data_IF_327589595995
#
_entry.id   IF_327589595995
#
_cell.length_a   1.000
_cell.length_b   1.000
_cell.length_c   1.000
_cell.angle_alpha   90.00
_cell.angle_beta   90.00
_cell.angle_gamma   90.00
#
_symmetry.space_group_name_H-M   'P 1'
#
loop_
_entity.id
_entity.type
_entity.pdbx_description
1 polymer ?
#
# COMPACT_ATOMS: atom_id res chain seq x y z
N UNK A 1 15.45 2.98 -2.32
CA UNK A 1 16.54 3.59 -3.21
C UNK A 1 17.57 2.10 -3.80
N UNK A 2 17.41 1.78 -3.71
CA UNK A 2 18.50 0.32 -4.01
C UNK A 2 18.01 -0.66 -4.90
N UNK A 3 16.62 -0.93 -5.09
CA UNK A 3 15.78 -1.78 -5.78
C UNK A 3 15.60 -0.88 -7.14
N UNK A 4 15.05 0.40 -6.97
CA UNK A 4 15.07 1.54 -8.00
C UNK A 4 16.38 1.18 -8.95
N UNK A 5 17.64 1.53 -7.79
CA UNK A 5 18.80 1.38 -9.05
C UNK A 5 19.34 0.77 -9.67
N UNK A 6 19.13 -0.57 -8.89
CA UNK A 6 19.15 -1.87 -9.47
C UNK A 6 18.01 -2.52 -10.48
N UNK A 7 17.33 -2.34 -10.44
CA UNK A 7 15.94 -1.81 -11.99
C UNK A 7 16.54 -1.28 -12.97
N UNK A 8 16.80 0.06 -12.93
CA UNK A 8 17.16 1.09 -13.78
C UNK A 8 19.00 0.52 -14.33
N UNK A 9 19.86 -0.06 -13.75
CA UNK A 9 20.65 -0.72 -14.39
C UNK A 9 20.97 -1.53 -15.20
N UNK A 10 19.48 -2.79 -14.79
CA UNK A 10 19.52 -3.80 -15.20
C UNK A 10 18.46 -3.77 -16.67
N UNK A 11 17.26 -3.00 -16.27
CA UNK A 11 16.71 -2.56 -17.78
C UNK A 11 16.73 -1.28 -18.46
N UNK A 12 16.98 -1.40 -19.70
CA UNK A 12 16.71 0.22 -20.35
C UNK A 12 15.85 1.21 -20.30
N UNK A 13 16.26 2.47 -20.37
CA UNK A 13 15.06 3.49 -19.67
C UNK A 13 13.68 3.76 -20.51
N UNK A 14 13.99 2.79 -21.90
CA UNK A 14 13.00 2.86 -23.13
C UNK A 14 11.91 1.77 -23.04
N UNK A 15 12.15 0.87 -21.92
CA UNK A 15 11.79 -0.38 -21.23
C UNK A 15 10.75 -0.25 -20.28
N UNK A 16 11.79 0.46 -19.54
CA UNK A 16 11.21 0.73 -17.79
C UNK A 16 11.41 1.77 -17.51
N UNK A 17 10.54 2.63 -16.98
CA UNK A 17 10.39 3.65 -16.35
C UNK A 17 9.74 3.39 -14.73
N UNK A 18 11.04 3.94 -14.22
CA UNK A 18 10.65 3.28 -12.07
C UNK A 18 10.52 4.71 -11.58
N UNK A 19 9.56 4.89 -11.28
CA UNK A 19 8.52 5.95 -10.47
C UNK A 19 8.87 5.79 -8.79
N UNK A 20 10.19 6.87 -7.87
CA UNK A 20 9.71 6.35 -6.47
C UNK A 20 8.98 7.41 -6.35
N UNK A 21 8.22 6.95 -5.10
CA UNK A 21 7.40 8.13 -4.59
C UNK A 21 7.32 8.77 -3.65
N UNK A 22 7.47 10.07 -3.69
CA UNK A 22 7.89 11.11 -2.34
C UNK A 22 6.23 11.70 -1.64
N UNK A 23 5.37 11.67 -2.12
CA UNK A 23 4.19 12.32 -1.54
C UNK A 23 3.93 11.92 -0.42
N UNK A 24 4.36 10.40 0.11
CA UNK A 24 4.69 10.72 1.88
C UNK A 24 5.50 10.65 2.65
N UNK A 25 6.52 10.97 2.23
CA UNK A 25 7.77 11.49 3.24
C UNK A 25 7.96 11.92 4.47
N UNK A 26 8.45 11.73 5.18
CA UNK A 26 8.49 12.27 6.42
C UNK A 26 7.40 12.23 7.30
N UNK A 27 7.14 13.39 7.50
CA UNK A 27 5.73 13.33 8.75
C UNK A 27 4.29 13.10 7.63
N UNK A 28 4.12 12.81 6.79
CA UNK A 28 3.13 12.59 6.04
C UNK A 28 2.66 10.90 6.05
N UNK A 29 3.43 10.20 6.36
CA UNK A 29 3.69 9.04 6.67
C UNK A 29 2.26 8.73 7.98
N UNK A 30 2.23 9.68 8.77
CA UNK A 30 1.32 9.46 9.99
C UNK A 30 -0.15 10.02 9.67
N UNK A 31 0.12 10.25 8.42
CA UNK A 31 -1.58 11.10 8.06
C UNK A 31 -2.72 9.80 7.48
N UNK A 32 -2.33 8.47 7.41
CA UNK A 32 -3.39 7.43 7.20
C UNK A 32 -2.89 7.26 6.30
N UNK A 33 -3.14 5.78 5.93
CA UNK A 33 -3.22 5.01 4.66
C UNK A 33 -4.00 5.50 3.76
N UNK A 34 -5.27 6.29 4.02
CA UNK A 34 -6.02 6.94 3.15
C UNK A 34 -5.76 7.98 2.19
N UNK A 35 -4.69 9.30 2.73
CA UNK A 35 -4.81 10.49 2.62
C UNK A 35 -3.19 10.02 1.71
N UNK A 36 -2.49 9.05 2.09
CA UNK A 36 -1.05 8.63 1.65
C UNK A 36 -1.03 7.87 0.40
N UNK A 37 -2.68 7.07 0.22
CA UNK A 37 -3.04 6.23 -0.73
C UNK A 37 -3.54 7.60 -1.58
N UNK A 38 -4.62 8.40 -1.46
CA UNK A 38 -4.51 9.43 -2.51
C UNK A 38 -3.23 10.49 -3.37
N UNK A 39 -2.56 10.61 -2.16
CA UNK A 39 -1.65 11.42 -2.69
C UNK A 39 -0.79 10.50 -3.44
N UNK A 40 -0.15 9.41 -3.21
CA UNK A 40 0.62 8.41 -4.53
C UNK A 40 -0.65 7.82 -5.64
N UNK A 41 -1.65 7.84 -5.71
CA UNK A 41 -2.14 7.57 -7.00
C UNK A 41 -2.28 8.64 -7.37
N UNK A 42 -2.51 10.41 -7.14
CA UNK A 42 -2.43 11.30 -7.72
C UNK A 42 -0.89 11.45 -8.69
N UNK A 43 0.26 10.97 -7.81
CA UNK A 43 1.69 10.96 -8.30
C UNK A 43 1.96 10.12 -9.19
N UNK A 44 0.97 8.96 -9.19
CA UNK A 44 1.09 7.71 -10.36
C UNK A 44 0.22 8.52 -11.40
N UNK A 45 -0.81 8.89 -11.32
CA UNK A 45 -1.29 9.21 -12.66
C UNK A 45 -0.84 10.80 -13.13
N UNK A 46 -0.22 11.52 -12.25
CA UNK A 46 0.62 12.34 -13.06
C UNK A 46 1.57 12.16 -13.56
N UNK A 47 2.53 11.13 -13.37
CA UNK A 47 3.63 10.28 -13.81
C UNK A 47 3.35 9.58 -15.07
N UNK A 48 1.93 9.15 -15.16
CA UNK A 48 1.17 8.25 -16.47
C UNK A 48 1.18 9.43 -17.57
N UNK A 49 0.31 10.68 -17.28
CA UNK A 49 0.83 12.00 -17.82
C UNK A 49 1.52 12.37 -18.60
N UNK A 50 2.38 12.57 -18.21
CA UNK A 50 3.84 13.25 -18.61
C UNK A 50 4.80 11.84 -19.25
N UNK A 51 4.68 10.61 -18.96
CA UNK A 51 5.00 10.12 -20.20
C UNK A 51 4.34 9.96 -21.48
N UNK A 52 2.81 9.79 -21.07
CA UNK A 52 2.16 9.72 -22.71
C UNK A 52 1.99 10.85 -23.26
N UNK A 53 2.52 11.91 -22.78
CA UNK A 53 2.76 13.17 -23.71
C UNK A 53 4.09 13.84 -23.95
N UNK A 54 5.06 12.85 -23.34
CA UNK A 54 6.36 13.02 -23.57
C UNK A 54 6.14 11.50 -25.50
N UNK A 55 5.19 11.00 -25.29
CA UNK A 55 4.89 10.37 -27.05
C UNK A 55 5.14 8.67 -26.39
N UNK A 56 5.51 8.34 -24.75
CA UNK A 56 5.92 6.79 -24.53
C UNK A 56 4.62 6.25 -24.18
N UNK A 57 4.03 5.35 -24.59
CA UNK A 57 2.50 4.53 -24.15
C UNK A 57 2.69 3.78 -23.08
N UNK A 58 2.49 4.32 -21.64
CA UNK A 58 2.34 3.13 -20.68
C UNK A 58 0.84 1.72 -20.88
N UNK A 59 1.93 0.98 -21.07
CA UNK A 59 1.38 -0.55 -21.25
C UNK A 59 0.85 -1.78 -20.56
N UNK A 60 2.07 -1.01 -19.05
CA UNK A 60 2.00 -2.01 -18.32
C UNK A 60 2.44 -1.68 -16.93
N UNK A 61 1.62 -2.27 -15.77
CA UNK A 61 2.38 -1.45 -14.22
C UNK A 61 2.89 -2.52 -13.33
N UNK A 62 3.53 -2.35 -12.76
CA UNK A 62 3.84 -2.88 -11.75
C UNK A 62 4.58 -2.38 -10.12
N UNK A 63 3.63 -2.50 -9.36
CA UNK A 63 3.92 -1.85 -7.83
C UNK A 63 4.73 -2.94 -6.87
N UNK A 64 5.55 -2.37 -6.24
CA UNK A 64 6.02 -2.42 -5.08
C UNK A 64 5.95 -1.58 -3.64
N UNK A 65 5.54 -2.46 -2.53
CA UNK A 65 5.54 -1.49 -1.31
C UNK A 65 6.14 -2.19 -0.57
N UNK A 66 6.63 -1.10 0.83
CA UNK A 66 7.52 -1.91 1.66
C UNK A 66 6.89 -1.15 3.37
N UNK A 67 6.76 -2.24 4.04
CA UNK A 67 5.76 -2.05 5.48
C UNK A 67 4.40 -1.40 5.12
N UNK A 68 4.33 -0.03 5.73
CA UNK A 68 3.58 0.58 5.98
C UNK A 68 2.57 1.04 4.31
N UNK A 69 4.11 0.92 3.38
CA UNK A 69 3.86 1.46 1.80
C UNK A 69 3.21 0.35 1.36
N UNK A 70 3.33 -0.99 1.55
CA UNK A 70 2.43 -1.93 0.89
C UNK A 70 1.17 -2.01 1.19
N UNK A 71 0.34 -1.33 2.57
CA UNK A 71 -1.09 -0.98 2.21
C UNK A 71 -1.54 0.53 1.57
N UNK A 72 -0.53 1.40 1.49
CA UNK A 72 -0.66 2.72 0.80
C UNK A 72 -0.97 1.87 -0.81
N UNK A 73 0.39 1.14 -1.19
CA UNK A 73 -0.19 0.28 -2.39
C UNK A 73 -1.43 -0.06 -3.12
N UNK A 74 -1.65 -1.35 -1.80
CA UNK A 74 -3.14 -1.53 -2.07
C UNK A 74 -4.45 -0.71 -2.42
N UNK A 75 -4.10 0.21 -0.97
CA UNK A 75 -5.21 1.54 -1.55
C UNK A 75 -5.22 2.33 -2.51
N UNK A 76 -3.40 2.76 -3.42
CA UNK A 76 -3.39 3.36 -5.11
C UNK A 76 -4.11 2.10 -5.84
N UNK A 77 -4.26 0.95 -6.09
CA UNK A 77 -4.48 -0.22 -6.24
C UNK A 77 -6.16 0.06 -6.63
N UNK A 78 -6.77 0.17 -5.36
CA UNK A 78 -8.32 0.06 -5.37
C UNK A 78 -8.91 1.70 -6.49
N UNK A 79 -7.59 2.52 -6.12
CA UNK A 79 -8.27 3.80 -6.38
C UNK A 79 -8.19 4.07 -8.01
N UNK A 80 -6.94 3.27 -8.81
CA UNK A 80 -6.61 3.20 -10.03
C UNK A 80 -7.84 2.22 -10.53
N UNK A 81 -7.50 1.24 -10.04
CA UNK A 81 -8.77 0.61 -10.44
C UNK A 81 -10.53 1.04 -10.77
N UNK A 82 -10.84 1.70 -9.24
CA UNK A 82 -12.11 2.40 -9.39
C UNK A 82 -12.39 3.84 -10.72
N UNK A 83 -10.62 4.05 -11.23
CA UNK A 83 -10.88 5.11 -12.49
C UNK A 83 -10.65 4.75 -13.28
N UNK A 84 -10.97 2.86 -13.59
CA UNK A 84 -10.90 2.55 -15.34
C UNK A 84 -9.16 1.92 -15.46
N UNK A 85 -8.06 2.49 -14.60
CA UNK A 85 -6.71 2.58 -15.51
C UNK A 85 -6.04 1.01 -16.08
N UNK A 86 -6.81 0.11 -15.12
CA UNK A 86 -6.37 -1.39 -15.64
C UNK A 86 -7.26 -1.39 -16.95
N UNK A 87 -8.16 -1.15 -17.15
CA UNK A 87 -9.17 -1.16 -18.61
C UNK A 87 -7.97 -0.89 -20.13
N UNK A 88 -6.84 -0.01 -19.75
CA UNK A 88 -5.57 0.55 -20.54
C UNK A 88 -4.46 -0.41 -20.36
N UNK A 89 -4.42 0.03 -19.01
CA UNK A 89 -2.72 -0.50 -18.50
C UNK A 89 -2.83 -1.94 -17.47
N UNK A 90 -1.98 -2.91 -18.00
CA UNK A 90 -1.86 -4.36 -17.58
C UNK A 90 -1.29 -4.42 -16.21
N UNK A 91 -1.75 -4.75 -14.87
CA UNK A 91 -1.33 -4.95 -13.81
C UNK A 91 -0.50 -6.02 -13.69
N UNK A 92 0.86 -6.43 -13.95
CA UNK A 92 1.70 -7.32 -13.86
C UNK A 92 1.82 -7.48 -12.16
N UNK A 93 2.46 -7.15 -11.64
CA UNK A 93 3.27 -7.78 -10.17
C UNK A 93 3.27 -6.20 -9.60
N UNK A 94 2.60 -7.43 -7.95
CA UNK A 94 2.28 -6.36 -6.90
C UNK A 94 2.88 -7.34 -6.41
N UNK A 95 4.05 -6.34 -5.79
CA UNK A 95 4.69 -7.26 -4.48
C UNK A 95 5.03 -6.27 -3.42
N UNK A 96 4.82 -7.07 -1.96
CA UNK A 96 5.58 -6.27 -0.84
C UNK A 96 6.45 -7.16 0.01
N UNK A 97 7.19 -6.27 1.00
CA UNK A 97 8.30 -6.63 1.78
C UNK A 97 7.95 -6.09 2.95
N UNK A 98 7.25 -7.26 4.02
CA UNK A 98 7.35 -6.72 5.94
C UNK A 98 5.79 -6.30 5.80
N UNK A 99 5.29 -6.49 4.93
CA UNK A 99 3.65 -5.32 4.84
C UNK A 99 3.23 -5.98 5.85
N UNK A 100 2.36 -5.29 6.98
CA UNK A 100 0.96 -5.54 7.60
C UNK A 100 0.12 -5.64 7.36
N UNK A 101 -0.75 -6.33 6.33
CA UNK A 101 -1.47 -6.64 5.57
C UNK A 101 -2.99 -7.11 6.28
N UNK A 102 -2.66 -7.73 7.96
CA UNK A 102 -3.95 -7.81 8.51
C UNK A 102 -4.18 -6.62 9.68
N UNK A 103 -2.88 -5.70 9.43
CA UNK A 103 -3.12 -4.88 10.80
C UNK A 103 -1.71 -5.41 11.76
N UNK A 104 -1.51 -4.87 12.95
CA UNK A 104 -0.69 -4.74 13.84
C UNK A 104 -1.33 -4.80 14.99
N UNK A 105 -1.94 -5.95 15.57
CA UNK A 105 -2.12 -6.73 16.89
C UNK A 105 -1.27 -7.56 17.76
N UNK A 106 -1.06 -7.13 18.12
CA UNK A 106 -0.11 -7.66 19.76
C UNK A 106 -0.74 -8.87 20.34
N UNK A 107 -0.59 -10.10 20.19
CA UNK A 107 -1.28 -10.97 20.53
C UNK A 107 -1.01 -11.79 22.08
N UNK A 108 -0.25 -10.83 22.77
CA UNK A 108 0.00 -10.81 24.13
C UNK A 108 -1.64 -10.84 24.86
N UNK A 109 -1.19 -11.73 25.64
CA UNK A 109 -3.04 -12.18 26.54
C UNK A 109 -2.57 -11.40 27.61
N UNK A 110 -3.63 -10.71 27.99
CA UNK A 110 -3.50 -9.73 29.65
C UNK A 110 -4.21 -8.81 29.87
N UNK A 111 -4.88 -8.59 30.77
CA UNK A 111 -5.38 -6.98 30.84
C UNK A 111 -4.89 -5.81 30.59
N UNK A 112 -3.50 -5.97 31.00
CA UNK A 112 -2.47 -4.74 30.50
C UNK A 112 -2.29 -4.43 29.01
N UNK A 113 -2.63 -5.60 28.23
CA UNK A 113 -2.30 -5.44 26.85
C UNK A 113 -3.37 -5.14 26.04
N UNK A 114 -4.82 -5.41 26.30
CA UNK A 114 -5.99 -4.80 26.26
C UNK A 114 -5.71 -3.10 26.65
N UNK A 115 -4.93 -2.95 27.56
CA UNK A 115 -5.47 -1.31 27.95
C UNK A 115 -4.71 -0.69 27.16
N UNK A 116 -3.24 -1.15 26.51
CA UNK A 116 -2.18 -0.91 25.68
C UNK A 116 -2.50 -0.83 24.21
N UNK A 117 -3.71 -2.06 23.73
CA UNK A 117 -3.63 -1.86 22.31
C UNK A 117 -5.33 -1.07 22.45
N UNK A 118 -5.93 -0.57 23.48
CA UNK A 118 -7.16 0.31 23.25
C UNK A 118 -6.16 1.83 23.67
N UNK A 119 -5.48 2.04 24.32
CA UNK A 119 -5.42 3.39 24.82
C UNK A 119 -4.07 4.04 24.16
N UNK A 120 -3.21 3.01 24.03
CA UNK A 120 -1.82 3.23 23.21
C UNK A 120 -2.19 3.50 21.88
N UNK A 121 -3.51 2.76 20.87
CA UNK A 121 -3.96 3.27 19.93
C UNK A 121 -4.44 3.94 19.55
N UNK A 122 -5.39 4.98 20.74
CA UNK A 122 -5.92 6.30 20.72
C UNK A 122 -5.12 7.62 20.71
N UNK A 123 -3.34 7.17 21.15
CA UNK A 123 -2.63 8.04 21.70
C UNK A 123 -1.86 8.61 19.84
N UNK A 124 -2.11 7.25 18.99
CA UNK A 124 -1.38 7.03 17.85
C UNK A 124 -1.73 7.98 16.48
N UNK A 125 -1.00 8.31 15.95
CA UNK A 125 -1.48 8.88 14.24
C UNK A 125 -2.43 8.04 13.74
N UNK A 126 -3.07 8.76 13.09
CA UNK A 126 -4.16 7.97 12.05
C UNK A 126 -3.60 6.58 11.05
N UNK A 127 -2.32 6.97 10.65
CA UNK A 127 -1.96 5.28 10.28
C UNK A 127 -1.59 4.30 11.13
N UNK A 128 -1.69 4.39 12.60
CA UNK A 128 -1.36 3.76 13.97
C UNK A 128 -2.57 2.94 14.06
N UNK A 129 -3.82 4.00 14.32
CA UNK A 129 -5.17 3.62 14.07
C UNK A 129 -5.25 2.37 13.58
N UNK A 130 -5.19 2.70 12.15
CA UNK A 130 -5.33 1.80 10.83
C UNK A 130 -4.66 0.53 11.17
N UNK A 131 -3.61 0.97 11.50
CA UNK A 131 -3.16 -0.70 11.50
C UNK A 131 -3.65 -1.26 12.96
N UNK A 132 -3.85 -0.96 13.88
CA UNK A 132 -4.42 -1.45 15.11
C UNK A 132 -6.16 -2.13 14.76
N UNK A 133 -6.27 -1.50 13.65
CA UNK A 133 -7.87 -1.50 13.25
C UNK A 133 -9.19 -1.06 14.30
N UNK A 134 -8.64 -0.12 14.64
CA UNK A 134 -9.45 1.00 15.64
C UNK A 134 -10.33 2.30 15.02
N UNK A 135 -9.50 2.35 13.88
CA UNK A 135 -10.46 3.34 12.56
C UNK A 135 -11.70 3.24 12.70
N UNK A 136 -12.41 3.65 11.85
CA UNK A 136 -14.04 3.77 11.72
C UNK A 136 -13.48 4.56 10.18
N UNK A 137 -13.43 3.67 8.86
CA UNK A 137 -13.41 4.20 7.32
C UNK A 137 -14.43 4.85 6.96
N UNK A 138 -14.47 6.36 7.07
CA UNK A 138 -15.75 7.09 6.23
C UNK A 138 -17.05 6.70 7.17
N UNK A 139 -17.90 6.39 6.11
CA UNK A 139 -19.68 5.87 6.73
C UNK A 139 -19.63 4.48 7.01
N UNK A 140 -18.91 4.31 6.62
CA UNK A 140 -19.01 2.37 6.83
C UNK A 140 -18.81 1.59 8.44
N UNK A 141 -18.73 2.58 8.99
CA UNK A 141 -18.88 1.95 10.73
C UNK A 141 -17.63 0.88 10.36
N UNK A 142 -16.72 0.42 10.20
CA UNK A 142 -15.35 -0.28 10.01
C UNK A 142 -14.14 -0.12 9.93
N UNK A 143 -13.10 -0.95 10.28
CA UNK A 143 -11.82 -0.20 10.24
C UNK A 143 -11.39 -0.30 8.69
N UNK A 144 -10.28 0.91 8.53
CA UNK A 144 -10.20 1.06 6.78
C UNK A 144 -9.66 -0.66 6.22
N UNK A 145 -8.95 -1.60 6.90
CA UNK A 145 -8.24 -2.44 6.76
C UNK A 145 -9.00 -3.90 6.48
N UNK A 146 -10.33 -3.79 7.21
CA UNK A 146 -11.40 -4.42 7.09
C UNK A 146 -12.11 -3.86 5.84
N UNK A 147 -12.36 -3.35 5.51
CA UNK A 147 -13.09 -2.44 3.95
C UNK A 147 -12.34 -2.80 3.04
N UNK A 148 -10.53 -2.58 3.28
CA UNK A 148 -9.67 -2.97 2.04
C UNK A 148 -9.62 -4.83 1.85
N UNK A 149 -9.96 -5.71 2.86
CA UNK A 149 -10.38 -6.84 2.45
C UNK A 149 -11.60 -7.73 1.96
N UNK A 150 -12.37 -6.40 2.20
CA UNK A 150 -13.75 -7.18 1.88
C UNK A 150 -13.62 -7.83 0.14
N UNK A 151 -13.60 -8.87 -0.09
CA UNK A 151 -13.95 -9.30 -1.59
C UNK A 151 -14.96 -8.65 -2.23
N UNK A 152 -15.92 -7.91 -2.35
CA UNK A 152 -16.49 -6.60 -3.09
C UNK A 152 -15.83 -5.38 -3.38
N UNK A 153 -15.04 -5.13 -2.08
CA UNK A 153 -14.25 -4.32 -2.38
C UNK A 153 -13.24 -3.62 -3.51
N UNK A 154 -13.35 -2.34 -4.18
CA UNK A 154 -12.38 -1.87 -4.69
C UNK A 154 -11.18 -2.49 -5.33
N UNK A 155 -11.27 -2.15 -3.49
CA UNK A 155 -9.76 -2.75 -3.47
C UNK A 155 -8.72 -4.33 -3.49
N UNK A 156 -9.78 -5.20 -3.34
CA UNK A 156 -9.52 -6.36 -3.87
C UNK A 156 -9.70 -7.02 -5.18
N UNK A 157 -11.11 -6.36 -5.72
CA UNK A 157 -11.12 -6.26 -6.95
C UNK A 157 -9.69 -6.22 -8.35
N UNK A 158 -9.33 -4.86 -7.86
CA UNK A 158 -8.57 -4.11 -8.46
C UNK A 158 -6.71 -4.81 -8.12
N UNK A 159 -7.08 -5.25 -6.95
CA UNK A 159 -5.31 -6.54 -6.60
C UNK A 159 -5.57 -8.08 -7.46
N UNK A 160 -6.98 -7.86 -7.64
CA UNK A 160 -7.32 -9.21 -8.34
C UNK A 160 -6.98 -9.50 -9.79
N UNK A 161 -6.70 -8.02 -10.42
CA UNK A 161 -6.54 -8.05 -12.00
C UNK A 161 -4.47 -8.05 -11.93
N UNK A 162 -3.75 -8.07 -11.45
CA UNK A 162 -2.38 -7.98 -10.26
C UNK A 162 -2.20 -9.63 -11.41
N UNK A 163 -1.86 -10.06 -12.05
CA UNK A 163 -0.87 -10.92 -12.80
C UNK A 163 -0.27 -12.37 -12.02
N UNK A 164 0.87 -11.38 -10.98
CA UNK A 164 1.42 -11.64 -10.34
C UNK A 164 1.56 -10.95 -8.51
N UNK A 165 1.05 -11.94 -7.65
CA UNK A 165 1.63 -11.26 -5.79
C UNK A 165 1.97 -11.89 -5.07
N UNK A 166 3.28 -11.10 -4.70
CA UNK A 166 4.17 -11.83 -3.98
C UNK A 166 4.42 -10.86 -2.94
N UNK A 167 4.32 -12.00 -1.49
CA UNK A 167 4.10 -11.27 0.14
C UNK A 167 6.15 -11.87 0.26
N UNK A 168 6.33 -10.89 0.74
CA UNK A 168 8.12 -11.11 1.63
C UNK A 168 7.61 -10.56 2.97
N UNK A 169 8.09 -11.77 3.58
CA UNK A 169 7.48 -11.52 5.40
C UNK A 169 9.00 -11.85 5.83
N UNK A 170 9.40 -11.17 6.86
CA UNK A 170 10.64 -11.66 8.22
C UNK A 170 9.80 -12.86 9.31
N UNK A 171 10.54 -13.53 8.74
CA UNK A 171 10.08 -15.08 9.65
C UNK A 171 10.59 -14.82 11.41
N UNK A 172 11.45 -14.23 11.34
CA UNK A 172 11.89 -13.79 13.18
C UNK A 172 13.16 -12.46 12.91
N UNK A 173 13.22 -12.35 14.06
CA UNK A 173 13.47 -10.68 14.40
C UNK A 173 12.83 -9.36 14.13
N UNK A 174 11.54 -9.26 12.99
CA UNK A 174 10.49 -8.84 13.29
C UNK A 174 9.84 -8.41 14.45
N UNK A 175 9.84 -6.87 14.51
CA UNK A 175 9.18 -6.89 16.41
C UNK A 175 7.95 -5.97 15.53
N UNK A 176 7.57 -5.60 14.72
CA UNK A 176 6.59 -4.65 14.39
C UNK A 176 6.02 -5.47 13.13
N UNK A 177 6.78 -6.19 12.64
CA UNK A 177 5.45 -6.87 11.12
C UNK A 177 5.79 -8.22 11.40
N UNK A 178 5.39 -9.02 12.40
CA UNK A 178 5.39 -10.58 12.46
C UNK A 178 5.09 -11.55 11.45
N UNK A 179 5.68 -12.59 11.11
CA UNK A 179 5.13 -13.28 10.19
C UNK A 179 3.24 -13.85 9.83
N UNK A 180 2.51 -13.62 10.99
CA UNK A 180 1.49 -13.81 10.61
C UNK A 180 0.37 -12.61 10.34
N UNK A 181 1.28 -11.21 10.18
CA UNK A 181 0.23 -9.98 9.77
C UNK A 181 -0.42 -9.54 8.67
#
# INVERSE_FOLDING_TARGET
KNLATSLQAEYPKDKLHVLVTKSNSNNFTYDGIELGGERTANEVEEEIKILEKDGNKVTKISIVGYSLGGLVARYVIGLLYAKGYFDRIQPVNFTTFATPHLGVRSPLLGPHNYLWNVLGARTLSTSGRQLFTVDSFRDTGRPLLTVMADPSSVFIRGLAKFKHRTLYCNIINDRSVVYYT
#
